data_IF_438488860466
#
_entry.id   IF_438488860466
#
_cell.length_a   1.000
_cell.length_b   1.000
_cell.length_c   1.000
_cell.angle_alpha   90.00
_cell.angle_beta   90.00
_cell.angle_gamma   90.00
#
_symmetry.space_group_name_H-M   'P 1'
#
loop_
_entity.id
_entity.type
_entity.pdbx_description
1 polymer ?
#
# COMPACT_ATOMS: atom_id res chain seq x y z
N UNK A 1 -0.09 43.95 -5.81
CA UNK A 1 -0.43 44.82 -4.38
C UNK A 1 -2.00 44.74 -3.95
N UNK A 2 -2.37 43.57 -4.08
CA UNK A 2 -3.94 43.06 -4.02
C UNK A 2 -4.26 42.01 -2.92
N UNK A 3 -3.18 40.99 -2.71
CA UNK A 3 -3.49 39.84 -2.15
C UNK A 3 -3.84 40.02 -0.35
N UNK A 4 -2.85 40.52 0.04
CA UNK A 4 -3.08 41.21 1.76
C UNK A 4 -4.10 41.80 2.15
N UNK A 5 -5.07 42.76 0.92
CA UNK A 5 -6.43 43.29 1.14
C UNK A 5 -7.23 42.19 1.12
N UNK A 6 -7.37 41.30 -0.06
CA UNK A 6 -8.59 40.07 0.18
C UNK A 6 -8.18 39.06 0.88
N UNK A 7 -6.82 38.61 1.76
CA UNK A 7 -7.13 37.92 2.72
C UNK A 7 -7.41 38.40 3.77
N UNK A 8 -6.81 39.68 4.35
CA UNK A 8 -7.73 40.29 5.52
C UNK A 8 -9.39 40.60 5.33
N UNK A 9 -9.70 40.99 4.13
CA UNK A 9 -11.07 41.26 4.35
C UNK A 9 -12.06 39.67 4.10
N UNK A 10 -11.39 38.25 3.87
CA UNK A 10 -11.77 37.00 3.99
C UNK A 10 -12.03 36.88 5.42
N UNK A 11 -10.69 37.19 6.40
CA UNK A 11 -10.84 36.89 7.77
C UNK A 11 -11.29 37.74 8.27
N UNK A 12 -12.05 38.83 8.25
CA UNK A 12 -12.57 39.99 8.61
C UNK A 12 -14.36 39.15 8.65
N UNK A 13 -14.54 38.92 7.36
CA UNK A 13 -15.92 37.96 7.08
C UNK A 13 -16.35 36.80 7.92
N UNK A 14 -14.65 36.30 8.11
CA UNK A 14 -15.04 34.56 9.04
C UNK A 14 -15.39 35.02 10.25
N UNK A 15 -14.37 36.40 11.06
CA UNK A 15 -14.62 36.07 12.51
C UNK A 15 -16.12 37.35 12.71
N UNK A 16 -16.67 38.00 11.59
CA UNK A 16 -17.82 38.84 11.87
C UNK A 16 -19.00 38.45 12.04
N UNK A 17 -19.25 36.91 11.89
CA UNK A 17 -20.18 36.01 11.69
C UNK A 17 -21.32 36.55 10.87
N UNK A 18 -21.25 37.21 10.51
CA UNK A 18 -22.31 37.45 8.79
C UNK A 18 -22.48 36.17 8.07
N UNK A 19 -21.76 35.75 8.12
CA UNK A 19 -22.34 33.91 7.58
C UNK A 19 -22.28 32.95 8.34
N UNK A 20 -22.78 33.38 9.60
CA UNK A 20 -23.39 32.69 10.58
C UNK A 20 -25.08 32.69 10.76
N UNK A 21 -25.65 31.96 9.77
CA UNK A 21 -26.88 31.80 9.96
C UNK A 21 -27.68 31.03 11.60
N UNK A 22 -28.29 31.56 12.51
CA UNK A 22 -28.77 31.09 13.39
C UNK A 22 -30.02 30.05 12.96
N UNK A 23 -29.71 28.47 13.68
CA UNK A 23 -30.09 27.82 12.94
C UNK A 23 -31.74 28.08 13.74
N UNK A 24 -33.11 27.36 12.81
CA UNK A 24 -34.52 27.82 13.37
C UNK A 24 -34.41 27.13 14.67
N UNK A 25 -35.44 27.28 15.62
CA UNK A 25 -35.78 26.57 17.06
C UNK A 25 -35.73 25.28 16.93
N UNK A 26 -36.79 25.44 15.86
CA UNK A 26 -37.71 23.36 15.26
C UNK A 26 -36.52 22.60 14.66
N UNK A 27 -34.87 22.99 14.57
CA UNK A 27 -34.50 21.97 13.78
C UNK A 27 -33.79 21.13 14.58
N UNK A 28 -33.53 21.33 15.92
CA UNK A 28 -32.76 20.06 16.89
C UNK A 28 -34.03 19.12 16.80
N UNK A 29 -34.67 19.29 16.82
CA UNK A 29 -35.72 18.73 16.98
C UNK A 29 -36.60 17.62 15.77
N UNK A 30 -36.09 18.60 14.50
CA UNK A 30 -36.32 17.84 13.07
C UNK A 30 -35.04 16.90 13.09
N UNK A 31 -34.55 17.16 13.24
CA UNK A 31 -32.74 16.47 13.05
C UNK A 31 -32.98 15.07 13.80
N UNK A 32 -33.47 15.53 15.27
CA UNK A 32 -33.26 13.98 16.62
C UNK A 32 -34.82 13.24 15.96
N UNK A 33 -35.53 13.70 15.43
CA UNK A 33 -37.06 12.72 14.68
C UNK A 33 -36.37 11.98 13.48
N UNK A 34 -35.63 12.78 12.56
CA UNK A 34 -35.03 12.45 11.56
C UNK A 34 -34.17 11.67 11.79
N UNK A 35 -33.56 10.91 12.66
CA UNK A 35 -32.48 9.79 13.19
C UNK A 35 -33.00 8.53 13.27
N UNK A 36 -32.51 7.44 12.57
CA UNK A 36 -33.13 6.34 12.97
C UNK A 36 -33.19 5.87 14.16
N UNK A 37 -34.37 5.17 15.12
CA UNK A 37 -33.76 4.98 16.23
C UNK A 37 -33.24 3.80 15.94
N UNK A 38 -31.85 3.74 16.54
CA UNK A 38 -31.35 2.25 17.14
C UNK A 38 -32.38 1.18 17.70
N UNK A 39 -32.76 -0.03 16.76
CA UNK A 39 -33.44 -0.73 17.63
C UNK A 39 -32.67 -1.28 19.11
N UNK A 40 -33.50 -0.33 20.31
CA UNK A 40 -32.64 -1.12 21.69
C UNK A 40 -32.61 -2.64 21.38
N UNK A 41 -31.58 -3.46 21.28
CA UNK A 41 -30.83 -4.48 21.02
C UNK A 41 -31.31 -5.03 22.74
N UNK A 42 -32.36 -5.64 22.72
CA UNK A 42 -32.90 -6.11 24.15
C UNK A 42 -32.01 -7.17 24.21
N UNK A 43 -30.94 -6.85 25.24
CA UNK A 43 -29.84 -7.54 25.71
C UNK A 43 -30.73 -9.31 26.29
N UNK A 44 -30.56 -10.17 25.66
CA UNK A 44 -30.93 -11.45 26.07
C UNK A 44 -30.24 -11.73 27.31
N UNK A 45 -30.56 -11.75 28.37
CA UNK A 45 -30.03 -12.07 29.63
C UNK A 45 -29.72 -13.41 29.47
N UNK A 46 -28.20 -13.75 29.10
CA UNK A 46 -27.92 -15.24 28.83
C UNK A 46 -27.79 -15.37 30.54
N UNK A 47 -29.12 -16.04 30.58
CA UNK A 47 -29.14 -17.06 31.87
C UNK A 47 -28.04 -18.35 31.75
N UNK A 48 -26.69 -17.82 32.59
CA UNK A 48 -25.93 -18.48 32.87
C UNK A 48 -26.73 -20.47 33.46
N UNK A 49 -26.29 -21.29 32.61
CA UNK A 49 -26.77 -22.54 33.26
C UNK A 49 -26.39 -22.99 34.04
N UNK A 50 -27.25 -22.77 35.65
CA UNK A 50 -26.76 -23.45 36.66
C UNK A 50 -25.97 -25.06 36.93
N UNK A 51 -24.81 -24.63 37.48
CA UNK A 51 -24.27 -26.26 37.28
C UNK A 51 -24.67 -27.01 37.95
N UNK A 52 -25.48 -27.85 37.54
CA UNK A 52 -25.72 -29.21 38.26
C UNK A 52 -24.63 -29.74 38.26
N UNK A 53 -24.13 -30.49 39.30
CA UNK A 53 -23.23 -31.10 39.89
C UNK A 53 -22.72 -32.77 39.20
N UNK A 54 -24.03 -33.07 38.68
CA UNK A 54 -24.12 -34.30 37.94
C UNK A 54 -23.34 -34.70 35.98
N UNK A 55 -23.39 -32.94 35.65
CA UNK A 55 -22.84 -32.84 34.56
C UNK A 55 -21.24 -32.87 34.03
N UNK A 56 -20.45 -33.65 35.36
CA UNK A 56 -18.99 -33.58 34.72
C UNK A 56 -18.15 -34.21 33.88
N UNK A 57 -18.89 -35.22 33.59
CA UNK A 57 -18.29 -36.57 32.20
C UNK A 57 -19.35 -35.77 31.12
N UNK A 58 -19.70 -35.56 31.33
CA UNK A 58 -20.35 -34.49 29.65
C UNK A 58 -19.25 -33.54 29.29
N UNK A 59 -18.82 -32.88 29.92
CA UNK A 59 -17.88 -31.60 29.90
C UNK A 59 -16.83 -31.98 29.16
N UNK A 60 -16.29 -32.59 29.72
CA UNK A 60 -14.90 -33.68 29.00
C UNK A 60 -14.74 -33.59 27.96
N UNK A 61 -15.48 -34.84 26.90
CA UNK A 61 -15.81 -34.70 25.86
C UNK A 61 -15.74 -33.51 24.58
N UNK A 62 -17.03 -32.59 25.27
CA UNK A 62 -16.94 -31.55 24.91
C UNK A 62 -16.24 -30.41 24.55
N UNK A 63 -15.04 -30.31 25.64
CA UNK A 63 -13.61 -29.71 26.18
C UNK A 63 -12.61 -29.83 24.91
N UNK A 64 -12.78 -31.30 24.70
CA UNK A 64 -11.36 -31.52 23.43
C UNK A 64 -11.85 -31.63 22.19
N UNK A 65 -13.24 -31.84 22.05
CA UNK A 65 -13.91 -31.73 20.69
C UNK A 65 -14.13 -30.13 20.32
N UNK A 66 -13.85 -29.56 21.02
CA UNK A 66 -14.09 -27.31 20.88
C UNK A 66 -13.14 -26.75 21.09
N UNK A 67 -12.03 -27.22 21.22
CA UNK A 67 -10.57 -27.36 21.04
C UNK A 67 -9.80 -27.54 19.90
N UNK A 68 -10.24 -28.89 19.73
CA UNK A 68 -9.39 -29.55 18.30
C UNK A 68 -10.43 -28.96 17.41
N UNK A 69 -11.68 -28.24 17.00
CA UNK A 69 -12.25 -27.60 16.29
C UNK A 69 -11.65 -26.28 16.18
N UNK A 70 -11.37 -25.54 17.21
CA UNK A 70 -10.80 -24.32 17.68
C UNK A 70 -9.58 -24.39 16.50
N UNK A 71 -8.54 -24.90 17.00
CA UNK A 71 -7.61 -25.47 16.44
C UNK A 71 -7.21 -25.19 15.09
N UNK A 72 -8.68 -26.13 14.64
CA UNK A 72 -8.60 -26.69 13.45
C UNK A 72 -8.93 -25.22 12.42
N UNK A 73 -9.86 -24.67 12.95
CA UNK A 73 -10.23 -23.31 12.47
C UNK A 73 -9.56 -22.18 12.39
N UNK A 74 -8.75 -22.20 13.26
CA UNK A 74 -7.48 -20.98 13.75
C UNK A 74 -6.46 -21.36 12.88
N UNK A 75 -6.04 -22.87 12.61
CA UNK A 75 -5.11 -23.58 11.58
C UNK A 75 -5.47 -23.10 10.36
N UNK A 76 -6.61 -23.26 10.05
CA UNK A 76 -6.81 -23.11 8.42
C UNK A 76 -7.22 -21.70 8.11
N UNK A 77 -7.50 -20.70 9.12
CA UNK A 77 -7.24 -19.06 9.06
C UNK A 77 -5.53 -18.70 8.80
N UNK A 78 -5.04 -19.39 9.64
CA UNK A 78 -3.41 -18.64 9.86
C UNK A 78 -2.62 -19.48 8.43
N UNK A 79 -3.49 -20.30 7.57
CA UNK A 79 -2.93 -20.67 6.76
C UNK A 79 -3.35 -20.23 5.71
N UNK A 80 -4.82 -19.58 5.37
CA UNK A 80 -5.59 -18.70 4.78
C UNK A 80 -4.65 -16.97 4.62
N UNK A 81 -4.11 -16.89 5.96
CA UNK A 81 -3.36 -15.44 5.63
C UNK A 81 -2.00 -15.65 4.69
N UNK A 82 -2.57 -14.43 3.41
CA UNK A 82 -1.11 -14.27 3.22
C UNK A 82 -0.25 -13.63 3.78
N UNK A 83 0.99 -14.10 3.47
CA UNK A 83 2.22 -13.77 4.29
C UNK A 83 2.46 -12.28 4.27
N UNK A 84 3.03 -11.72 4.98
CA UNK A 84 3.05 -10.33 5.03
C UNK A 84 4.11 -9.72 4.24
N UNK A 85 4.44 -10.91 3.05
CA UNK A 85 5.30 -10.23 2.14
C UNK A 85 4.17 -9.59 1.01
N UNK A 86 2.96 -9.71 1.39
CA UNK A 86 2.05 -9.59 0.30
C UNK A 86 1.17 -8.35 0.72
N UNK A 87 1.47 -7.61 1.62
CA UNK A 87 0.66 -6.13 2.32
C UNK A 87 1.85 -5.66 1.35
N UNK A 88 3.24 -5.27 1.22
CA UNK A 88 3.58 -4.50 0.33
C UNK A 88 3.76 -4.84 -0.84
N UNK A 89 3.95 -5.80 -1.63
CA UNK A 89 3.57 -6.04 -2.94
C UNK A 89 1.86 -5.42 -3.21
N UNK A 90 0.82 -5.61 -2.13
CA UNK A 90 -0.56 -4.75 -2.74
C UNK A 90 -0.29 -3.23 -2.27
N UNK A 91 0.72 -2.89 -1.83
CA UNK A 91 1.24 -1.20 -1.86
C UNK A 91 2.11 -1.16 -3.37
N UNK A 92 2.74 -2.05 -3.18
CA UNK A 92 3.65 -1.42 -4.71
C UNK A 92 2.36 -1.76 -5.51
N UNK A 93 1.59 -2.34 -5.94
CA UNK A 93 0.74 -2.56 -7.29
C UNK A 93 0.05 -1.33 -7.16
N UNK A 94 -0.78 -1.45 -6.19
CA UNK A 94 -1.60 0.34 -5.37
C UNK A 94 -1.17 1.58 -5.90
N UNK A 95 0.77 1.49 -5.93
CA UNK A 95 1.33 2.70 -5.95
C UNK A 95 1.58 2.59 -7.61
N UNK A 96 1.82 1.57 -8.33
CA UNK A 96 1.84 1.66 -9.77
C UNK A 96 0.42 1.70 -10.20
N UNK A 97 -0.43 1.54 -10.28
CA UNK A 97 -1.80 2.03 -10.61
C UNK A 97 -1.78 4.03 -10.58
N UNK A 98 -1.81 4.03 -9.28
CA UNK A 98 -1.56 5.43 -9.39
C UNK A 98 -0.70 6.44 -10.38
N UNK A 99 0.52 5.88 -10.47
CA UNK A 99 1.37 6.42 -11.43
C UNK A 99 0.74 6.31 -12.64
N UNK A 100 -0.13 5.41 -13.03
CA UNK A 100 -0.51 5.37 -13.96
C UNK A 100 -1.79 6.59 -15.06
N UNK A 101 -2.20 6.35 -13.23
CA UNK A 101 -3.19 7.33 -13.65
C UNK A 101 -2.86 8.61 -13.28
N UNK A 102 -1.72 9.15 -12.68
CA UNK A 102 -1.41 10.24 -12.50
C UNK A 102 -0.93 11.29 -13.89
N UNK A 103 -1.68 12.56 -13.86
CA UNK A 103 -0.51 13.46 -15.06
C UNK A 103 1.27 13.35 -14.67
N UNK A 104 1.58 13.52 -13.83
CA UNK A 104 3.03 13.42 -13.75
C UNK A 104 3.39 12.37 -13.16
N UNK A 105 3.62 11.24 -13.58
CA UNK A 105 3.62 9.19 -13.18
C UNK A 105 5.50 9.73 -13.04
N UNK A 106 6.43 10.52 -13.12
CA UNK A 106 7.83 10.63 -13.33
C UNK A 106 8.42 11.84 -12.92
N UNK A 107 9.25 12.14 -11.64
CA UNK A 107 9.75 13.33 -11.57
C UNK A 107 10.58 13.96 -12.13
N UNK A 108 11.51 12.75 -12.24
CA UNK A 108 12.77 13.50 -12.89
C UNK A 108 12.89 12.75 -14.43
N UNK A 109 12.56 12.92 -15.32
CA UNK A 109 12.70 12.83 -16.69
C UNK A 109 14.01 12.53 -17.75
N UNK A 110 14.40 11.53 -17.22
CA UNK A 110 15.96 11.69 -17.93
C UNK A 110 16.27 9.97 -18.53
N UNK A 111 16.95 9.82 -19.81
CA UNK A 111 17.27 8.33 -20.14
C UNK A 111 18.85 8.50 -19.54
N UNK A 112 19.25 9.34 -19.01
CA UNK A 112 20.81 9.18 -18.75
C UNK A 112 20.61 9.04 -16.53
N UNK A 113 21.33 7.70 -16.91
CA UNK A 113 21.67 7.38 -15.56
C UNK A 113 22.57 8.39 -14.39
N UNK A 114 23.66 9.06 -15.51
CA UNK A 114 24.12 10.18 -14.77
C UNK A 114 23.45 11.43 -14.38
N UNK A 115 22.09 11.51 -14.67
CA UNK A 115 21.31 12.83 -14.04
C UNK A 115 20.13 12.25 -13.29
N UNK A 116 19.66 10.58 -13.40
CA UNK A 116 18.53 10.15 -12.50
C UNK A 116 19.09 9.55 -11.09
N UNK A 117 20.66 9.55 -10.99
CA UNK A 117 21.33 8.79 -9.99
C UNK A 117 21.16 10.01 -8.83
N UNK A 118 22.22 11.51 -9.16
CA UNK A 118 22.20 12.24 -8.32
C UNK A 118 20.95 12.95 -8.37
N UNK A 119 19.69 12.62 -8.61
CA UNK A 119 18.54 13.44 -8.38
C UNK A 119 18.13 12.88 -7.52
N UNK A 120 18.29 11.87 -6.92
CA UNK A 120 17.86 10.93 -5.48
C UNK A 120 18.50 11.47 -4.55
N UNK A 121 19.75 12.12 -4.60
CA UNK A 121 20.37 12.60 -3.54
C UNK A 121 19.82 14.07 -2.64
N UNK A 122 19.74 14.03 -1.45
CA UNK A 122 18.65 14.39 -0.39
C UNK A 122 17.51 14.38 -1.09
N UNK A 123 16.88 13.38 -1.46
CA UNK A 123 15.52 12.82 -1.29
C UNK A 123 15.38 11.67 -0.49
N UNK A 124 16.40 10.70 -0.99
CA UNK A 124 16.45 9.39 0.16
C UNK A 124 17.34 9.35 0.87
N UNK A 125 17.86 8.51 1.81
CA UNK A 125 18.98 8.27 2.59
C UNK A 125 19.51 7.24 2.60
N UNK A 126 19.46 6.83 0.88
CA UNK A 126 20.18 5.76 0.28
C UNK A 126 20.34 5.96 -0.70
N UNK A 127 21.48 5.71 -1.71
CA UNK A 127 21.70 5.66 -2.97
C UNK A 127 21.06 4.27 -3.77
N UNK A 128 19.76 4.48 -4.42
CA UNK A 128 19.62 3.16 -5.37
C UNK A 128 20.67 3.18 -6.78
N UNK A 129 20.95 2.10 -6.89
CA UNK A 129 21.63 1.54 -7.82
C UNK A 129 20.51 1.97 -9.28
N UNK A 130 20.97 2.95 -10.28
CA UNK A 130 20.60 3.24 -11.63
C UNK A 130 21.54 2.93 -12.73
N UNK A 131 20.30 1.98 -13.49
CA UNK A 131 21.29 0.99 -14.43
C UNK A 131 20.78 1.37 -15.29
N UNK A 132 21.94 1.67 -17.38
CA UNK A 132 21.15 1.81 -18.10
C UNK A 132 20.77 0.49 -19.03
N UNK A 133 19.83 0.16 -18.91
CA UNK A 133 19.58 -1.00 -20.09
C UNK A 133 18.80 -0.95 -21.22
N UNK A 134 19.22 0.06 -22.10
CA UNK A 134 18.47 0.25 -23.65
C UNK A 134 18.99 -0.17 -24.26
N UNK A 135 20.77 -0.67 -24.10
CA UNK A 135 21.22 -1.84 -25.44
C UNK A 135 20.29 -3.09 -24.96
N UNK A 136 19.51 -3.48 -23.84
CA UNK A 136 18.77 -4.63 -23.73
C UNK A 136 17.59 -4.90 -23.94
N UNK A 137 16.72 -3.76 -24.47
CA UNK A 137 15.74 -3.20 -25.11
C UNK A 137 14.43 -2.92 -23.74
N UNK A 138 15.56 -2.25 -22.63
CA UNK A 138 14.64 -1.07 -21.89
C UNK A 138 14.97 -0.19 -21.28
N UNK A 139 15.02 0.85 -21.73
CA UNK A 139 15.64 2.15 -21.75
C UNK A 139 14.72 2.89 -20.42
N UNK A 140 15.60 3.72 -19.43
CA UNK A 140 15.61 4.22 -18.54
C UNK A 140 14.63 5.44 -19.41
N UNK A 141 13.28 5.85 -18.47
CA UNK A 141 12.31 7.00 -18.62
C UNK A 141 13.19 8.06 -17.44
N UNK A 142 13.33 7.85 -16.65
CA UNK A 142 13.56 8.39 -15.35
C UNK A 142 12.96 7.52 -14.27
N UNK A 143 13.10 8.70 -12.78
CA UNK A 143 12.51 8.65 -11.46
C UNK A 143 11.13 9.58 -10.97
N UNK A 144 10.93 9.09 -10.03
CA UNK A 144 10.24 9.15 -8.93
C UNK A 144 10.53 9.24 -7.44
N UNK A 145 10.31 9.62 -6.84
CA UNK A 145 9.92 9.20 -5.18
C UNK A 145 8.49 8.66 -4.68
N UNK A 146 8.76 7.80 -4.18
CA UNK A 146 7.02 7.41 -3.45
C UNK A 146 6.99 7.36 -2.05
N UNK A 147 6.16 7.44 -1.60
CA UNK A 147 5.63 6.83 -0.26
C UNK A 147 5.50 5.48 0.16
N UNK A 148 5.93 3.99 0.82
CA UNK A 148 5.38 3.25 0.75
C UNK A 148 5.91 2.29 1.91
N UNK A 149 4.80 1.50 2.72
CA UNK A 149 5.38 1.13 3.98
C UNK A 149 5.94 2.36 4.95
N UNK A 150 5.26 3.66 4.87
CA UNK A 150 5.80 4.91 5.94
C UNK A 150 7.45 5.13 5.86
N UNK A 151 8.15 4.50 4.61
CA UNK A 151 8.96 5.48 4.37
C UNK A 151 9.33 5.92 2.99
N UNK A 152 10.44 6.61 2.29
CA UNK A 152 10.51 7.22 0.80
C UNK A 152 10.68 6.05 0.19
N UNK A 153 11.19 5.98 -0.71
CA UNK A 153 11.23 4.82 -1.47
C UNK A 153 11.50 5.30 -3.15
N UNK A 154 12.75 4.87 -3.53
CA UNK A 154 13.26 5.15 -5.31
C UNK A 154 12.36 4.47 -5.96
N UNK A 155 12.42 4.89 -7.18
CA UNK A 155 11.29 4.00 -8.03
C UNK A 155 11.81 4.45 -9.84
N UNK A 156 12.62 3.75 -9.95
CA UNK A 156 13.23 3.93 -11.66
C UNK A 156 12.01 3.12 -12.26
N UNK A 157 11.45 3.65 -13.66
CA UNK A 157 10.86 3.80 -14.61
C UNK A 157 11.70 3.96 -15.97
N UNK A 158 11.53 2.29 -16.32
CA UNK A 158 12.10 2.30 -17.68
C UNK A 158 10.54 1.29 -18.78
N UNK A 159 11.06 1.06 -19.68
CA UNK A 159 9.84 0.85 -20.69
C UNK A 159 10.17 -0.22 -21.33
N UNK A 160 9.30 -1.06 -21.70
CA UNK A 160 9.49 -2.34 -22.55
C UNK A 160 8.19 -1.84 -23.90
N UNK A 161 8.72 -1.84 -25.04
CA UNK A 161 7.71 -0.97 -25.88
C UNK A 161 6.64 -0.25 -25.14
N UNK A 162 5.63 -0.59 -25.13
CA UNK A 162 4.50 1.00 -24.43
C UNK A 162 4.25 0.00 -22.97
N UNK A 163 4.92 -0.36 -22.78
CA UNK A 163 4.39 -0.95 -21.35
C UNK A 163 5.28 -0.20 -20.43
N UNK A 164 5.25 0.50 -19.19
CA UNK A 164 6.46 0.99 -18.18
C UNK A 164 6.20 -0.02 -17.11
N UNK A 165 7.74 -0.52 -16.91
CA UNK A 165 8.42 -0.91 -15.75
C UNK A 165 8.48 -0.12 -14.44
N UNK A 166 8.08 -0.70 -13.64
CA UNK A 166 8.54 0.34 -12.49
C UNK A 166 9.29 -0.31 -11.22
N UNK A 167 10.27 -0.15 -11.41
CA UNK A 167 11.52 -0.85 -9.98
C UNK A 167 11.62 0.18 -9.26
N UNK A 168 10.83 -0.63 -8.15
CA UNK A 168 10.89 -0.15 -6.32
C UNK A 168 12.30 -0.86 -6.01
N UNK A 169 13.26 0.33 -5.06
CA UNK A 169 13.82 -0.13 -4.83
C UNK A 169 13.99 0.22 -3.23
N UNK A 170 14.20 -0.23 -2.27
CA UNK A 170 14.32 -0.15 -0.69
C UNK A 170 15.25 -1.11 -0.31
N UNK A 171 16.07 -0.10 0.48
CA UNK A 171 16.94 -1.07 1.68
C UNK A 171 16.17 -2.28 2.44
N UNK A 172 17.01 -3.20 2.49
CA UNK A 172 16.84 -4.52 3.52
C UNK A 172 16.96 -4.61 4.71
N UNK A 173 16.54 -3.36 5.06
CA UNK A 173 16.62 -3.13 6.90
C UNK A 173 15.65 -3.89 7.75
N UNK A 174 14.39 -4.80 7.25
CA UNK A 174 13.62 -5.50 7.65
C UNK A 174 13.78 -7.04 7.15
N UNK A 175 15.18 -7.33 6.45
CA UNK A 175 14.91 -8.38 5.89
C UNK A 175 15.34 -8.53 4.76
N UNK A 176 15.69 -9.77 4.01
CA UNK A 176 16.12 -10.03 2.78
C UNK A 176 14.74 -10.65 2.19
N UNK A 177 14.52 -10.21 1.16
CA UNK A 177 13.00 -10.58 0.35
C UNK A 177 13.46 -12.11 -0.38
N UNK A 178 12.89 -12.72 -0.27
CA UNK A 178 13.05 -14.58 -1.07
C UNK A 178 12.66 -13.64 -2.51
N UNK A 179 13.23 -13.93 -3.69
CA UNK A 179 12.71 -14.05 -4.83
C UNK A 179 11.99 -14.60 -4.97
N UNK A 180 11.10 -14.14 -5.55
CA UNK A 180 9.43 -14.78 -6.10
C UNK A 180 9.10 -14.01 -7.64
N UNK A 181 8.16 -14.50 -8.55
CA UNK A 181 8.21 -14.02 -9.53
C UNK A 181 6.42 -14.33 -9.53
N UNK A 182 5.11 -13.40 -9.87
CA UNK A 182 3.57 -13.70 -9.76
C UNK A 182 3.10 -12.80 -10.10
N UNK A 183 1.79 -13.02 -10.66
CA UNK A 183 1.05 -11.97 -11.19
C UNK A 183 -0.11 -11.91 -10.23
N UNK A 184 -0.35 -10.37 -10.13
CA UNK A 184 -1.65 -10.02 -9.22
C UNK A 184 -2.19 -8.27 -9.89
N UNK A 185 -4.06 -8.64 -10.28
CA UNK A 185 -4.35 -7.97 -9.93
C UNK A 185 -4.12 -7.04 -12.15
N UNK A 186 -3.80 -8.31 -13.10
CA UNK A 186 -3.53 -7.95 -14.29
C UNK A 186 -1.79 -7.34 -14.04
N UNK A 187 -1.40 -7.18 -13.15
CA UNK A 187 0.41 -6.98 -13.39
C UNK A 187 1.21 -8.55 -13.59
N UNK A 188 1.96 -8.19 -13.54
CA UNK A 188 3.54 -9.09 -13.69
C UNK A 188 4.15 -8.68 -12.62
N UNK A 189 4.73 -9.35 -11.34
CA UNK A 189 5.82 -8.88 -9.88
C UNK A 189 6.40 -9.57 -9.94
N UNK A 190 7.75 -9.26 -10.06
CA UNK A 190 9.40 -9.65 -9.55
C UNK A 190 9.26 -8.85 -8.44
N UNK A 191 10.45 -9.65 -7.50
CA UNK A 191 11.52 -9.05 -6.15
C UNK A 191 12.58 -10.06 -6.22
N UNK A 192 13.47 -9.35 -5.34
CA UNK A 192 14.68 -10.08 -5.07
C UNK A 192 15.31 -9.32 -4.55
N UNK A 193 16.36 -9.80 -3.72
CA UNK A 193 16.99 -9.27 -2.94
C UNK A 193 18.65 -9.23 -3.70
N UNK A 194 19.38 -8.33 -3.48
CA UNK A 194 20.52 -8.28 -4.35
C UNK A 194 21.35 -6.71 -3.44
N UNK A 195 22.67 -6.72 -3.23
CA UNK A 195 23.24 -6.03 -2.36
C UNK A 195 22.69 -5.09 -1.41
N UNK A 196 22.40 -5.63 -0.43
CA UNK A 196 21.47 -4.79 0.25
C UNK A 196 20.10 -4.29 0.60
N UNK A 197 20.07 -3.73 -0.73
CA UNK A 197 18.71 -3.74 -1.03
C UNK A 197 17.32 -4.98 -1.84
N UNK A 198 16.01 -4.54 -1.04
CA UNK A 198 15.22 -4.88 -1.84
C UNK A 198 14.50 -4.85 -3.21
N UNK A 199 14.31 -5.79 -4.29
CA UNK A 199 14.25 -4.85 -5.65
C UNK A 199 12.29 -5.23 -5.75
N UNK A 200 11.35 -4.32 -5.95
CA UNK A 200 9.90 -5.09 -7.19
C UNK A 200 10.14 -4.21 -8.21
N UNK A 201 9.69 -5.10 -9.18
CA UNK A 201 9.68 -4.39 -9.94
C UNK A 201 8.31 -5.41 -10.78
N UNK A 202 7.51 -4.11 -11.18
CA UNK A 202 6.05 -4.57 -12.08
C UNK A 202 5.29 -3.73 -13.26
N UNK A 203 5.12 -4.59 -13.85
CA UNK A 203 4.29 -4.01 -15.22
C UNK A 203 3.15 -4.58 -15.80
N UNK A 204 2.07 -4.12 -16.46
CA UNK A 204 1.48 -4.80 -17.20
C UNK A 204 1.74 -5.84 -18.48
N UNK A 205 3.20 -5.61 -19.21
CA UNK A 205 3.17 -6.44 -20.08
C UNK A 205 3.52 -7.74 -19.45
N UNK A 206 3.33 -8.80 -20.21
CA UNK A 206 3.68 -10.63 -20.02
C UNK A 206 4.80 -10.96 -19.22
N UNK A 207 4.08 -11.58 -18.20
CA UNK A 207 5.71 -12.46 -17.33
C UNK A 207 6.86 -12.29 -18.03
N UNK A 208 7.26 -12.69 -18.92
CA UNK A 208 8.58 -13.27 -19.55
C UNK A 208 9.20 -12.21 -19.87
N UNK A 209 8.88 -10.82 -20.36
CA UNK A 209 9.32 -9.98 -20.66
C UNK A 209 9.70 -9.25 -19.27
N UNK A 210 9.04 -9.05 -18.25
CA UNK A 210 9.62 -8.93 -16.55
C UNK A 210 10.80 -9.79 -16.46
N UNK A 211 10.51 -11.37 -16.49
CA UNK A 211 11.55 -11.94 -16.27
C UNK A 211 13.24 -11.43 -17.23
N UNK A 212 12.88 -11.30 -18.46
CA UNK A 212 13.92 -10.53 -19.49
C UNK A 212 14.17 -9.12 -18.92
N UNK A 213 13.56 -8.26 -18.49
CA UNK A 213 14.40 -7.14 -17.70
C UNK A 213 15.07 -7.23 -16.42
N UNK A 214 14.15 -8.06 -15.54
CA UNK A 214 14.78 -8.92 -14.21
C UNK A 214 16.16 -9.72 -14.35
N UNK A 215 16.44 -10.27 -15.56
CA UNK A 215 17.71 -11.37 -15.63
C UNK A 215 18.85 -10.17 -16.08
N UNK A 216 18.31 -8.96 -17.12
CA UNK A 216 19.13 -8.38 -17.54
C UNK A 216 19.62 -6.70 -16.39
N UNK A 217 19.01 -6.65 -15.35
CA UNK A 217 19.20 -6.10 -14.29
C UNK A 217 20.68 -6.75 -13.69
N UNK A 218 20.08 -7.46 -13.20
CA UNK A 218 20.80 -8.66 -12.63
C UNK A 218 22.17 -8.77 -12.96
N UNK A 219 22.63 -9.14 -14.38
CA UNK A 219 23.80 -9.45 -14.97
C UNK A 219 24.62 -8.13 -15.01
N UNK A 220 23.50 -6.97 -15.33
CA UNK A 220 24.72 -5.55 -15.08
C UNK A 220 25.24 -5.32 -13.43
N UNK A 221 24.55 -5.60 -12.71
CA UNK A 221 24.78 -5.51 -10.96
C UNK A 221 25.77 -6.20 -10.49
N UNK A 222 26.41 -7.31 -11.33
CA UNK A 222 27.40 -8.49 -11.03
C UNK A 222 28.55 -8.16 -11.93
N UNK A 223 28.55 -7.13 -12.80
CA UNK A 223 29.70 -6.98 -13.89
C UNK A 223 30.52 -5.53 -12.90
#
# INVERSE_FOLDING_TARGET
MDNDAMENSLHGMLHDGSLYHRAPPHLPARVLAGLPREPRARVARFAWPAFSAGGALAWAGGGLAGMAASALVFGVLMLAHPPQADVLGQSIVSSHVRALLSQHPIDVISTDQHTVKPWFNGRLDYAPPVIDLAAQGFPLEGGRVDYIDRRTVGVLIYRYQKHPIDLYILPAVHGELAPAAYSADGYAIARWHQDGMNFWAITDAEPEHLQAFVQALRGEQDE
#
